data_IF_395269954180
#
_entry.id   IF_395269954180
#
_cell.length_a   1.000
_cell.length_b   1.000
_cell.length_c   1.000
_cell.angle_alpha   90.00
_cell.angle_beta   90.00
_cell.angle_gamma   90.00
#
_symmetry.space_group_name_H-M   'P 1'
#
loop_
_entity.id
_entity.type
_entity.pdbx_description
1 polymer ?
#
# COMPACT_ATOMS: atom_id res chain seq x y z
N UNK A 1 -10.75 -25.66 -50.55
CA UNK A 1 -10.49 -24.58 -51.71
C UNK A 1 -9.51 -23.36 -51.07
N UNK A 2 -8.47 -23.35 -51.36
CA UNK A 2 -7.83 -22.50 -51.69
C UNK A 2 -7.97 -21.19 -50.86
N UNK A 3 -6.56 -20.25 -51.05
CA UNK A 3 -5.25 -20.57 -50.64
C UNK A 3 -4.54 -19.84 -50.12
N UNK A 4 -3.18 -20.34 -50.26
CA UNK A 4 -1.99 -19.68 -49.73
C UNK A 4 -1.86 -18.79 -50.49
N UNK A 5 -0.82 -17.60 -49.85
CA UNK A 5 0.36 -16.87 -50.00
C UNK A 5 1.59 -16.40 -49.40
N UNK A 6 2.53 -17.01 -48.99
CA UNK A 6 3.62 -16.32 -48.30
C UNK A 6 4.13 -15.57 -49.53
N UNK A 7 4.96 -14.39 -49.40
CA UNK A 7 6.40 -13.46 -49.67
C UNK A 7 6.94 -13.78 -48.76
N UNK A 8 8.77 -14.24 -48.54
CA UNK A 8 9.75 -13.82 -48.11
C UNK A 8 10.53 -13.19 -49.60
N UNK A 9 11.28 -12.06 -48.77
CA UNK A 9 12.37 -11.65 -49.49
C UNK A 9 13.54 -11.50 -48.75
N UNK A 10 14.61 -12.36 -49.18
CA UNK A 10 15.84 -12.23 -48.74
C UNK A 10 16.59 -10.95 -49.43
N UNK A 11 17.55 -9.96 -48.63
CA UNK A 11 18.98 -9.68 -49.39
C UNK A 11 20.32 -9.59 -48.61
N UNK A 12 21.26 -11.19 -48.55
CA UNK A 12 22.33 -10.81 -48.62
C UNK A 12 23.03 -9.19 -49.28
N UNK A 13 23.94 -8.91 -49.12
CA UNK A 13 25.15 -8.47 -49.78
C UNK A 13 26.61 -8.36 -48.87
N UNK A 14 27.19 -8.59 -49.79
CA UNK A 14 28.45 -9.34 -49.13
C UNK A 14 29.51 -7.68 -48.70
N UNK A 15 31.06 -7.99 -48.57
CA UNK A 15 31.74 -6.63 -48.77
C UNK A 15 32.36 -5.92 -49.50
N UNK A 16 32.95 -4.81 -49.39
CA UNK A 16 34.12 -4.31 -50.23
C UNK A 16 35.56 -4.32 -49.47
N UNK A 17 36.29 -4.70 -50.08
CA UNK A 17 38.11 -4.41 -49.94
C UNK A 17 38.30 -3.01 -50.72
N UNK A 18 39.17 -2.14 -50.40
CA UNK A 18 39.58 -1.94 -51.10
C UNK A 18 40.65 -0.45 -50.69
N UNK A 19 41.41 -0.72 -50.43
CA UNK A 19 43.24 -0.28 -51.07
C UNK A 19 43.89 0.98 -50.49
N UNK A 20 44.95 0.81 -49.99
CA UNK A 20 46.08 1.95 -50.08
C UNK A 20 46.36 3.09 -51.14
N UNK A 21 46.15 4.48 -50.36
CA UNK A 21 47.38 5.37 -51.08
C UNK A 21 48.01 6.04 -49.79
N UNK A 22 49.27 5.60 -49.83
CA UNK A 22 50.04 6.56 -49.14
C UNK A 22 50.57 7.82 -49.87
N UNK A 23 51.11 9.50 -48.65
CA UNK A 23 51.28 9.87 -49.42
C UNK A 23 52.00 10.77 -48.23
N UNK A 24 53.34 10.49 -48.57
CA UNK A 24 54.38 11.45 -47.77
C UNK A 24 54.47 12.86 -48.14
N UNK A 25 54.63 13.76 -47.30
CA UNK A 25 54.54 14.82 -47.76
C UNK A 25 55.51 15.76 -46.01
N UNK A 26 56.61 16.08 -46.53
CA UNK A 26 57.95 16.02 -45.17
C UNK A 26 57.53 17.77 -45.47
N UNK A 27 57.58 18.51 -44.72
CA UNK A 27 57.57 19.58 -44.58
C UNK A 27 58.07 20.12 -43.40
N UNK A 28 59.64 20.83 -43.67
CA UNK A 28 60.90 21.00 -42.69
C UNK A 28 59.76 22.30 -42.31
N UNK A 29 60.29 22.71 -41.12
CA UNK A 29 59.97 24.00 -39.78
C UNK A 29 60.83 24.51 -39.09
N UNK A 30 61.29 25.63 -39.03
CA UNK A 30 62.15 26.45 -38.32
C UNK A 30 61.81 25.75 -36.53
N UNK A 31 63.30 25.67 -36.38
CA UNK A 31 63.30 25.71 -34.72
C UNK A 31 63.69 26.97 -34.19
N UNK A 32 62.08 27.44 -33.46
CA UNK A 32 62.32 28.02 -32.16
C UNK A 32 62.69 27.55 -30.64
N UNK A 33 63.24 28.70 -30.60
CA UNK A 33 64.00 28.82 -29.10
C UNK A 33 62.55 28.06 -28.19
N UNK A 34 63.31 27.49 -27.26
CA UNK A 34 63.03 26.86 -25.85
C UNK A 34 62.93 27.81 -24.36
N UNK A 35 61.65 28.81 -24.65
CA UNK A 35 61.38 30.03 -23.69
C UNK A 35 60.32 29.60 -22.69
N UNK A 36 60.68 29.46 -21.23
CA UNK A 36 60.38 28.79 -19.81
C UNK A 36 58.81 29.04 -19.91
N UNK A 37 57.89 29.57 -20.55
CA UNK A 37 56.52 30.24 -20.38
C UNK A 37 55.50 29.03 -20.30
N UNK A 38 55.57 27.71 -20.84
CA UNK A 38 54.64 26.74 -20.88
C UNK A 38 54.39 26.57 -19.50
N UNK A 39 54.86 26.34 -18.52
CA UNK A 39 54.93 25.90 -17.36
C UNK A 39 53.49 26.68 -15.90
N UNK A 40 53.47 27.81 -16.05
CA UNK A 40 52.93 29.10 -15.54
C UNK A 40 51.27 28.75 -16.13
N UNK A 41 51.34 28.73 -17.38
CA UNK A 41 49.65 28.75 -18.10
C UNK A 41 49.05 27.62 -17.89
N UNK A 42 49.54 26.14 -17.87
CA UNK A 42 48.69 24.67 -17.31
C UNK A 42 48.44 25.05 -15.83
N UNK A 43 49.43 25.37 -15.15
CA UNK A 43 48.77 25.78 -13.38
C UNK A 43 47.69 26.35 -13.46
N UNK A 44 47.34 27.65 -13.96
CA UNK A 44 46.02 28.41 -13.76
C UNK A 44 45.23 27.48 -14.37
N UNK A 45 44.94 27.15 -15.99
CA UNK A 45 43.85 26.50 -16.56
C UNK A 45 43.37 24.98 -15.52
N UNK A 46 44.32 24.14 -15.23
CA UNK A 46 44.08 23.19 -14.12
C UNK A 46 43.47 23.76 -12.85
N UNK A 47 43.67 25.01 -12.46
CA UNK A 47 42.95 25.25 -11.30
C UNK A 47 41.51 26.33 -11.77
N UNK A 48 41.20 27.18 -12.52
CA UNK A 48 39.99 27.05 -13.18
C UNK A 48 39.34 26.34 -13.47
N UNK A 49 39.58 24.43 -14.36
CA UNK A 49 38.72 23.75 -14.41
C UNK A 49 38.36 23.22 -13.73
N UNK A 50 39.28 22.83 -12.42
CA UNK A 50 38.82 21.93 -11.04
C UNK A 50 38.12 23.16 -10.43
N UNK A 51 38.05 24.03 -10.08
CA UNK A 51 37.05 25.01 -9.73
C UNK A 51 35.91 24.77 -10.26
N UNK A 52 35.97 24.93 -11.71
CA UNK A 52 34.77 24.63 -12.66
C UNK A 52 33.76 23.60 -12.70
N UNK A 53 34.48 22.33 -12.51
CA UNK A 53 34.06 21.13 -12.07
C UNK A 53 33.78 20.93 -10.70
N UNK A 54 34.29 21.57 -9.57
CA UNK A 54 33.53 21.79 -8.04
C UNK A 54 32.17 22.61 -8.29
N UNK A 55 32.12 23.76 -9.06
CA UNK A 55 31.49 24.57 -8.68
C UNK A 55 29.94 24.09 -9.78
N UNK A 56 30.08 22.97 -10.76
CA UNK A 56 29.18 21.80 -11.28
C UNK A 56 28.83 20.91 -10.52
N UNK A 57 29.71 20.58 -9.77
CA UNK A 57 29.24 19.79 -8.78
C UNK A 57 28.24 19.90 -7.88
N UNK A 58 28.71 20.85 -6.98
CA UNK A 58 27.72 22.07 -6.13
C UNK A 58 26.36 22.39 -6.27
N UNK A 59 26.31 22.64 -7.84
CA UNK A 59 24.47 22.61 -8.70
C UNK A 59 23.78 21.48 -9.07
N UNK A 60 25.00 20.77 -9.07
CA UNK A 60 24.07 18.67 -8.80
C UNK A 60 23.64 18.24 -8.04
N UNK A 61 24.01 19.43 -7.03
CA UNK A 61 23.49 18.61 -5.48
C UNK A 61 22.55 19.12 -5.13
N UNK A 62 21.17 18.79 -5.93
CA UNK A 62 19.87 19.09 -5.69
C UNK A 62 19.62 18.26 -4.54
N UNK A 63 19.18 18.67 -3.42
CA UNK A 63 18.67 18.06 -2.20
C UNK A 63 17.63 17.60 -2.86
N UNK A 64 17.62 16.11 -2.31
CA UNK A 64 16.72 15.32 -2.85
C UNK A 64 15.23 16.14 -1.89
N UNK A 65 14.40 16.63 -3.02
CA UNK A 65 13.27 17.05 -2.36
C UNK A 65 12.33 16.63 -2.21
N UNK A 66 12.12 16.72 -0.57
CA UNK A 66 10.62 16.51 -0.16
C UNK A 66 9.54 16.45 -1.04
N UNK A 67 8.98 15.04 -1.03
CA UNK A 67 7.62 15.81 -2.38
C UNK A 67 6.83 16.44 -1.40
N UNK A 68 6.06 17.14 -2.40
CA UNK A 68 4.86 18.03 -1.71
C UNK A 68 3.61 17.11 -1.94
N UNK A 69 2.98 17.42 -0.66
CA UNK A 69 1.68 16.62 -0.43
C UNK A 69 0.74 17.68 -0.47
N UNK A 70 -0.17 17.32 -0.23
CA UNK A 70 -1.41 18.40 -0.17
C UNK A 70 -2.08 18.21 0.82
N UNK A 71 -2.24 19.04 1.73
CA UNK A 71 -2.85 18.92 3.16
C UNK A 71 -3.72 17.92 3.25
N UNK A 72 -4.67 17.79 2.19
CA UNK A 72 -5.65 16.78 2.07
C UNK A 72 -5.11 15.46 2.70
N UNK A 73 -4.38 14.96 2.18
CA UNK A 73 -3.36 13.80 1.84
C UNK A 73 -3.15 13.30 3.22
N UNK A 74 -2.84 14.26 4.36
CA UNK A 74 -1.82 13.99 5.74
C UNK A 74 -3.28 14.57 6.59
N UNK A 75 -4.67 15.03 6.14
CA UNK A 75 -5.66 14.99 7.13
C UNK A 75 -6.44 14.65 7.23
N UNK A 76 -7.62 14.66 7.74
CA UNK A 76 -9.12 14.73 8.08
C UNK A 76 -9.95 15.51 8.62
N UNK A 77 -11.22 15.61 8.01
CA UNK A 77 -12.09 16.40 8.75
C UNK A 77 -12.48 16.57 9.87
N UNK A 78 -12.74 16.82 10.95
CA UNK A 78 -13.04 16.68 12.49
C UNK A 78 -14.55 15.52 12.45
N UNK A 79 -15.53 16.09 11.18
CA UNK A 79 -16.72 15.55 11.17
C UNK A 79 -16.53 14.05 10.20
N UNK A 80 -15.47 13.93 9.38
CA UNK A 80 -15.32 12.80 8.99
C UNK A 80 -14.50 11.41 9.96
N UNK A 81 -15.62 11.16 10.64
CA UNK A 81 -15.18 9.80 11.19
C UNK A 81 -16.36 8.25 10.59
N UNK A 82 -16.13 7.85 9.92
CA UNK A 82 -17.07 6.50 9.43
C UNK A 82 -17.61 5.93 10.59
N UNK A 83 -18.96 5.65 10.25
CA UNK A 83 -19.66 4.77 11.13
C UNK A 83 -19.93 2.79 10.72
N UNK A 84 -19.76 2.49 12.04
CA UNK A 84 -19.26 0.99 11.41
C UNK A 84 -20.69 0.63 11.67
N UNK A 85 -21.21 -0.32 11.08
CA UNK A 85 -22.28 -1.30 10.77
C UNK A 85 -21.88 -2.60 10.90
N UNK A 86 -23.06 -2.97 11.69
CA UNK A 86 -22.61 -4.49 11.49
C UNK A 86 -24.07 -5.98 11.31
N UNK A 87 -24.06 -6.73 10.45
CA UNK A 87 -25.43 -7.59 9.87
C UNK A 87 -25.21 -9.06 10.38
N UNK A 88 -26.00 -9.83 10.55
CA UNK A 88 -26.18 -11.16 10.32
C UNK A 88 -27.11 -11.82 8.98
N UNK A 89 -26.11 -12.07 7.72
CA UNK A 89 -26.41 -12.63 6.63
C UNK A 89 -26.37 -14.14 6.43
N UNK A 90 -26.71 -14.48 5.13
CA UNK A 90 -26.44 -15.61 4.48
C UNK A 90 -25.89 -15.70 3.08
N UNK A 91 -24.39 -16.92 2.96
CA UNK A 91 -24.28 -16.82 1.64
C UNK A 91 -24.34 -18.22 0.77
N UNK A 92 -25.09 -18.07 -0.12
CA UNK A 92 -25.76 -18.71 -1.06
C UNK A 92 -24.79 -19.64 -2.27
N UNK A 93 -24.64 -20.57 -2.88
CA UNK A 93 -24.13 -20.73 -4.37
C UNK A 93 -22.61 -21.15 -4.13
N UNK A 94 -22.76 -21.55 -2.77
CA UNK A 94 -21.39 -22.41 -2.25
C UNK A 94 -21.53 -23.61 -2.61
N UNK A 95 -20.51 -24.05 -3.79
CA UNK A 95 -20.21 -25.47 -4.12
C UNK A 95 -19.85 -26.77 -3.01
N UNK A 96 -20.69 -26.89 -2.40
CA UNK A 96 -20.11 -28.01 -1.48
C UNK A 96 -19.26 -27.33 -0.33
N UNK A 97 -19.01 -25.68 -0.02
CA UNK A 97 -18.04 -25.36 0.67
C UNK A 97 -18.30 -24.79 1.87
N UNK A 98 -19.72 -24.56 2.02
CA UNK A 98 -20.21 -24.25 2.55
C UNK A 98 -20.53 -24.67 4.07
N UNK A 99 -21.05 -24.56 5.30
CA UNK A 99 -21.82 -24.61 6.57
C UNK A 99 -21.96 -26.13 6.30
N UNK A 100 -21.29 -27.62 7.05
CA UNK A 100 -22.17 -28.72 6.92
C UNK A 100 -22.61 -28.58 8.11
N UNK A 101 -23.85 -29.44 7.25
CA UNK A 101 -25.19 -29.73 8.51
C UNK A 101 -25.14 -31.18 8.44
N UNK A 102 -24.76 -32.16 9.41
CA UNK A 102 -24.72 -33.51 9.07
C UNK A 102 -25.34 -33.94 10.59
N UNK A 103 -26.74 -34.20 10.49
CA UNK A 103 -27.48 -35.12 11.26
C UNK A 103 -28.13 -34.81 12.72
N UNK A 104 -28.41 -34.86 13.46
CA UNK A 104 -28.94 -34.29 14.62
C UNK A 104 -28.82 -32.89 15.22
N UNK A 105 -27.53 -33.18 15.31
CA UNK A 105 -26.40 -31.95 15.57
C UNK A 105 -26.44 -30.58 15.06
N UNK A 106 -26.95 -30.98 13.52
CA UNK A 106 -27.43 -29.96 12.32
C UNK A 106 -28.86 -28.86 12.89
N UNK A 107 -29.33 -29.35 13.20
CA UNK A 107 -30.35 -28.44 13.55
C UNK A 107 -30.23 -27.35 14.96
N UNK A 108 -28.68 -27.16 14.88
CA UNK A 108 -28.04 -26.42 16.12
C UNK A 108 -27.48 -25.06 15.00
N UNK A 109 -27.15 -25.53 14.09
CA UNK A 109 -26.41 -25.02 13.30
C UNK A 109 -26.88 -23.11 12.91
N UNK A 110 -26.36 -21.99 13.22
CA UNK A 110 -26.56 -21.20 12.83
C UNK A 110 -27.46 -20.74 10.87
N UNK A 111 -26.60 -21.11 10.30
CA UNK A 111 -27.19 -21.17 9.11
C UNK A 111 -28.59 -22.10 8.86
N UNK A 112 -28.85 -23.56 8.97
CA UNK A 112 -29.91 -24.24 9.25
C UNK A 112 -31.06 -23.51 9.68
N UNK A 113 -31.21 -22.94 11.16
CA UNK A 113 -32.25 -22.22 11.68
C UNK A 113 -32.13 -20.98 10.94
N UNK A 114 -31.36 -20.04 10.08
CA UNK A 114 -31.90 -19.23 9.49
C UNK A 114 -32.33 -19.34 8.02
N UNK A 115 -31.98 -20.48 7.54
CA UNK A 115 -32.92 -20.69 6.02
C UNK A 115 -34.00 -21.65 6.42
N UNK A 116 -34.44 -22.45 7.64
CA UNK A 116 -35.56 -22.43 8.12
C UNK A 116 -36.17 -21.84 8.43
N UNK A 117 -35.90 -20.28 8.99
CA UNK A 117 -36.93 -19.47 9.35
C UNK A 117 -37.21 -18.22 8.08
N UNK A 118 -36.16 -18.37 7.11
CA UNK A 118 -36.29 -18.00 5.51
C UNK A 118 -37.47 -18.67 5.07
N UNK A 119 -37.34 -19.57 4.83
CA UNK A 119 -38.89 -20.35 4.30
C UNK A 119 -40.14 -20.31 4.89
N UNK A 120 -40.16 -20.50 6.67
CA UNK A 120 -41.46 -20.37 6.99
C UNK A 120 -41.59 -18.52 6.92
N UNK A 121 -41.01 -17.61 6.42
CA UNK A 121 -41.41 -16.30 6.00
C UNK A 121 -41.84 -16.88 4.63
N UNK A 122 -41.87 -17.24 3.71
CA UNK A 122 -42.36 -17.71 2.29
C UNK A 122 -43.52 -18.89 2.84
N UNK A 123 -43.79 -18.99 3.72
CA UNK A 123 -45.08 -19.90 3.58
C UNK A 123 -44.76 -21.57 3.49
N UNK A 124 -43.58 -21.83 3.49
CA UNK A 124 -42.53 -23.05 3.42
C UNK A 124 -42.52 -23.64 4.82
N UNK A 125 -43.17 -24.50 5.23
CA UNK A 125 -42.64 -25.24 6.75
C UNK A 125 -41.49 -26.29 6.47
N UNK A 126 -40.43 -26.47 6.15
CA UNK A 126 -39.29 -27.74 6.53
C UNK A 126 -38.74 -27.92 7.70
N UNK A 127 -38.68 -29.30 8.91
CA UNK A 127 -38.07 -29.20 9.99
C UNK A 127 -36.48 -28.85 9.45
N UNK A 128 -35.63 -28.40 10.88
CA UNK A 128 -34.68 -28.05 10.39
C UNK A 128 -33.97 -29.28 10.53
N UNK A 129 -34.41 -30.56 10.80
CA UNK A 129 -33.42 -32.10 11.02
C UNK A 129 -33.32 -32.58 9.57
N UNK A 130 -34.45 -31.94 8.58
CA UNK A 130 -34.48 -32.67 7.81
C UNK A 130 -33.84 -31.74 6.40
N UNK A 131 -32.87 -30.31 6.63
CA UNK A 131 -32.58 -29.31 5.84
C UNK A 131 -30.65 -29.70 5.85
N UNK A 132 -30.42 -30.11 4.81
CA UNK A 132 -28.94 -30.30 4.70
C UNK A 132 -28.10 -29.48 3.41
N UNK A 133 -27.81 -28.43 3.91
CA UNK A 133 -26.86 -27.28 3.35
C UNK A 133 -25.69 -27.60 3.51
N UNK A 134 -25.21 -27.48 2.26
CA UNK A 134 -23.44 -27.64 2.00
C UNK A 134 -23.45 -26.12 0.99
N UNK A 135 -24.23 -25.75 0.41
CA UNK A 135 -24.06 -24.61 -0.32
C UNK A 135 -24.28 -23.24 -0.08
N UNK A 136 -24.80 -22.91 1.59
CA UNK A 136 -25.33 -22.30 2.13
C UNK A 136 -23.98 -22.10 3.41
N UNK A 137 -23.10 -20.73 3.87
CA UNK A 137 -23.05 -20.12 5.25
C UNK A 137 -23.74 -19.25 5.75
N UNK A 138 -23.70 -19.51 6.70
CA UNK A 138 -23.87 -18.10 7.50
C UNK A 138 -23.23 -17.15 8.33
N UNK A 139 -23.11 -16.09 7.89
CA UNK A 139 -21.95 -14.81 7.66
C UNK A 139 -22.30 -13.85 8.21
N UNK A 140 -21.06 -12.94 9.16
CA UNK A 140 -21.15 -11.87 9.51
C UNK A 140 -20.75 -10.42 8.54
N UNK A 141 -21.14 -10.01 8.43
CA UNK A 141 -20.88 -8.83 7.71
C UNK A 141 -20.71 -7.89 8.13
N UNK A 142 -19.75 -6.92 7.78
CA UNK A 142 -19.77 -5.35 8.24
C UNK A 142 -19.19 -4.26 7.07
N UNK A 143 -19.52 -3.44 7.50
CA UNK A 143 -19.32 -2.31 6.88
C UNK A 143 -18.91 -0.83 7.28
N UNK A 144 -18.22 0.19 6.79
CA UNK A 144 -17.74 1.14 7.34
C UNK A 144 -18.09 2.50 6.12
N UNK A 145 -19.20 2.89 7.16
CA UNK A 145 -20.23 4.29 5.60
C UNK A 145 -19.74 5.36 6.18
N UNK A 146 -19.42 5.95 4.92
CA UNK A 146 -18.94 7.55 5.62
C UNK A 146 -20.13 8.77 6.34
N UNK A 147 -19.97 9.18 6.67
CA UNK A 147 -21.37 9.97 7.50
C UNK A 147 -21.61 11.23 6.51
N UNK A 148 -21.04 11.37 5.32
CA UNK A 148 -21.39 12.56 4.55
C UNK A 148 -22.33 11.10 3.00
N UNK A 149 -22.36 9.85 3.23
CA UNK A 149 -22.99 8.96 2.36
C UNK A 149 -24.33 9.71 2.63
N UNK A 150 -25.07 9.58 1.34
CA UNK A 150 -26.44 10.07 1.66
C UNK A 150 -27.37 8.70 1.21
N UNK A 151 -28.96 8.66 1.59
CA UNK A 151 -29.58 7.58 1.27
C UNK A 151 -29.53 7.26 -0.74
N UNK A 152 -29.21 5.62 -0.39
CA UNK A 152 -29.48 5.49 -1.67
C UNK A 152 -28.12 5.42 -2.04
N UNK A 153 -27.00 6.05 -1.24
CA UNK A 153 -25.67 5.75 -1.58
C UNK A 153 -24.89 4.25 -1.34
N UNK A 154 -23.76 3.89 -2.23
CA UNK A 154 -22.91 2.53 -2.03
C UNK A 154 -22.36 2.31 -0.98
N UNK A 155 -21.67 1.67 -0.77
CA UNK A 155 -20.57 0.74 0.18
C UNK A 155 -20.05 0.01 -0.32
N UNK A 156 -18.81 -0.67 -0.04
CA UNK A 156 -18.75 -2.02 0.00
C UNK A 156 -18.81 -2.11 1.49
N UNK A 157 -18.80 -3.97 1.45
CA UNK A 157 -19.35 -5.01 2.65
C UNK A 157 -18.14 -5.78 3.00
N UNK A 158 -17.54 -6.01 4.00
CA UNK A 158 -17.03 -7.48 4.27
C UNK A 158 -17.89 -8.50 4.86
N UNK A 159 -17.46 -9.57 4.57
CA UNK A 159 -18.13 -10.60 5.29
C UNK A 159 -17.30 -11.87 5.31
N UNK A 160 -17.61 -12.48 6.54
CA UNK A 160 -17.04 -13.33 7.20
C UNK A 160 -17.68 -14.58 7.74
N UNK A 161 -17.20 -16.26 7.46
CA UNK A 161 -17.80 -17.25 7.68
C UNK A 161 -18.26 -16.89 9.14
N UNK A 162 -19.37 -17.52 9.79
CA UNK A 162 -19.57 -17.73 11.47
C UNK A 162 -19.37 -18.97 11.61
N UNK A 163 -19.78 -19.99 10.44
CA UNK A 163 -19.91 -21.53 10.79
C UNK A 163 -18.58 -22.17 10.71
N UNK A 164 -18.63 -23.27 9.90
CA UNK A 164 -17.49 -24.24 9.68
C UNK A 164 -17.16 -24.50 8.27
N UNK A 165 -17.99 -23.04 7.15
CA UNK A 165 -17.57 -23.43 6.09
C UNK A 165 -16.20 -23.21 5.70
N UNK A 166 -15.94 -24.49 4.48
CA UNK A 166 -14.08 -23.66 4.28
C UNK A 166 -14.24 -22.69 3.54
N UNK A 167 -14.98 -22.15 2.40
CA UNK A 167 -14.82 -21.34 1.60
C UNK A 167 -15.81 -20.55 1.37
N UNK A 168 -16.15 -19.40 0.73
CA UNK A 168 -17.15 -18.56 0.69
C UNK A 168 -17.07 -17.87 -1.17
N UNK A 169 -16.12 -18.86 -1.77
CA UNK A 169 -15.85 -18.17 -3.02
C UNK A 169 -16.57 -18.78 -4.24
N UNK A 170 -17.57 -18.01 -5.15
CA UNK A 170 -18.31 -18.23 -6.09
C UNK A 170 -19.86 -18.17 -5.37
N UNK A 171 -20.10 -17.80 -3.77
CA UNK A 171 -20.95 -17.24 -3.37
C UNK A 171 -21.71 -16.05 -3.61
N UNK A 172 -22.84 -16.16 -3.66
CA UNK A 172 -23.62 -14.97 -3.28
C UNK A 172 -23.90 -14.60 -1.74
N UNK A 173 -23.80 -13.27 -1.20
CA UNK A 173 -24.11 -12.41 -0.34
C UNK A 173 -26.14 -12.18 -0.36
N UNK A 174 -26.89 -12.62 0.23
CA UNK A 174 -28.11 -12.85 0.01
C UNK A 174 -28.45 -11.44 0.52
N UNK A 175 -29.83 -10.89 0.42
CA UNK A 175 -29.99 -9.48 1.32
C UNK A 175 -30.41 -9.40 2.85
N UNK A 176 -29.42 -8.74 3.56
CA UNK A 176 -29.06 -8.62 4.11
C UNK A 176 -28.77 -7.43 5.24
N UNK A 177 -29.68 -6.80 6.43
CA UNK A 177 -29.91 -6.16 6.73
C UNK A 177 -28.63 -5.83 7.96
N UNK A 178 -28.25 -4.59 7.62
CA UNK A 178 -27.30 -4.04 7.94
C UNK A 178 -27.41 -2.43 9.82
N UNK A 179 -27.33 -2.93 10.85
CA UNK A 179 -27.53 -2.03 11.78
C UNK A 179 -26.25 -1.42 12.60
N UNK A 180 -26.44 -0.65 13.28
CA UNK A 180 -25.01 0.48 14.33
C UNK A 180 -25.20 -0.46 15.25
N UNK A 181 -25.96 -0.81 15.92
CA UNK A 181 -25.91 -1.56 17.04
C UNK A 181 -27.32 -3.16 17.09
N UNK A 182 -26.93 -4.08 17.67
CA UNK A 182 -27.82 -5.20 17.76
C UNK A 182 -29.31 -4.63 18.43
N UNK A 183 -30.21 -4.89 18.01
CA UNK A 183 -31.38 -4.52 18.71
C UNK A 183 -31.89 -3.02 17.76
N UNK A 184 -31.22 -2.23 17.00
CA UNK A 184 -31.71 -0.91 16.76
C UNK A 184 -32.36 -1.53 15.48
N UNK A 185 -33.11 -0.37 14.27
CA UNK A 185 -33.71 -0.99 13.17
C UNK A 185 -32.99 -0.63 12.32
N UNK A 186 -32.59 -1.57 11.07
CA UNK A 186 -31.85 -1.38 10.02
C UNK A 186 -31.57 -0.30 9.50
N UNK A 187 -30.10 0.48 9.07
CA UNK A 187 -29.62 1.52 8.27
C UNK A 187 -29.21 1.65 6.90
N UNK A 188 -29.33 0.42 6.55
CA UNK A 188 -28.84 -0.24 5.22
C UNK A 188 -28.67 -1.29 5.17
N UNK A 189 -28.73 -1.77 3.90
CA UNK A 189 -29.10 -3.42 3.44
C UNK A 189 -27.68 -3.57 2.74
N UNK A 190 -27.37 -4.61 2.59
CA UNK A 190 -26.45 -4.96 1.75
C UNK A 190 -26.69 -6.63 1.07
N UNK A 191 -26.26 -6.92 -0.50
CA UNK A 191 -26.42 -8.03 -1.50
C UNK A 191 -25.26 -7.86 -2.45
N UNK A 192 -25.04 -9.18 -2.78
CA UNK A 192 -24.18 -8.80 -4.00
C UNK A 192 -23.25 -10.42 -3.91
N UNK A 193 -21.98 -10.15 -5.23
CA UNK A 193 -21.81 -11.67 -5.37
C UNK A 193 -20.16 -11.07 -4.80
N UNK A 194 -20.11 -12.08 -3.92
CA UNK A 194 -18.62 -12.10 -2.93
C UNK A 194 -17.41 -12.02 -4.12
N UNK A 195 -16.31 -11.19 -3.94
CA UNK A 195 -14.56 -11.32 -4.08
C UNK A 195 -14.03 -11.76 -3.11
N UNK A 196 -13.71 -13.14 -3.45
CA UNK A 196 -13.04 -13.71 -2.14
C UNK A 196 -11.41 -13.59 -3.02
N UNK A 197 -10.81 -13.08 -1.99
CA UNK A 197 -9.22 -12.61 -2.73
C UNK A 197 -8.38 -14.35 -2.46
N UNK A 198 -7.49 -14.63 -3.46
CA UNK A 198 -6.82 -15.87 -3.23
C UNK A 198 -5.67 -15.34 -3.17
N UNK A 199 -4.73 -15.74 -1.96
CA UNK A 199 -3.21 -15.39 -1.36
C UNK A 199 -2.69 -16.23 -1.96
N UNK A 200 -1.59 -16.05 -3.08
CA UNK A 200 -0.58 -16.50 -3.86
C UNK A 200 -0.79 -17.74 -4.61
N UNK A 201 -0.38 -17.86 -6.03
CA UNK A 201 -0.03 -18.55 -6.55
C UNK A 201 1.32 -19.46 -5.72
N UNK A 202 0.84 -21.05 -4.85
CA UNK A 202 2.01 -21.66 -4.79
C UNK A 202 1.83 -22.32 -3.77
N UNK A 203 0.71 -22.56 -2.95
CA UNK A 203 0.08 -23.05 -1.73
C UNK A 203 -1.07 -24.15 -2.57
N UNK A 204 -1.15 -25.57 -2.28
CA UNK A 204 -2.06 -26.42 -2.80
C UNK A 204 -3.15 -25.94 -2.24
N UNK A 205 -4.16 -26.13 -3.35
CA UNK A 205 -5.64 -25.54 -3.37
C UNK A 205 -6.64 -26.72 -1.82
N UNK A 206 -6.01 -27.16 -1.46
CA UNK A 206 -6.35 -27.98 -0.06
C UNK A 206 -6.25 -27.00 1.10
N UNK A 207 -5.35 -26.18 1.38
CA UNK A 207 -4.89 -25.61 2.20
C UNK A 207 -5.65 -24.01 2.65
N UNK A 208 -6.48 -23.75 1.42
CA UNK A 208 -7.00 -22.35 1.01
C UNK A 208 -8.15 -22.07 2.06
N UNK A 209 -8.13 -21.97 2.69
CA UNK A 209 -9.74 -21.10 3.52
C UNK A 209 -9.86 -20.05 3.42
N UNK A 210 -10.73 -19.80 2.66
CA UNK A 210 -10.76 -18.35 2.02
C UNK A 210 -12.34 -18.15 2.51
N UNK A 211 -12.65 -18.10 4.13
CA UNK A 211 -13.58 -17.95 4.94
C UNK A 211 -14.19 -16.47 4.92
N UNK A 212 -13.55 -15.40 4.37
CA UNK A 212 -13.29 -14.06 4.10
C UNK A 212 -14.00 -13.53 2.80
N UNK A 213 -14.26 -12.84 2.76
CA UNK A 213 -14.78 -11.91 1.11
C UNK A 213 -15.35 -10.77 1.29
N UNK A 214 -15.26 -9.63 0.09
CA UNK A 214 -16.30 -8.11 0.19
C UNK A 214 -17.03 -8.73 -0.95
N UNK A 215 -18.01 -7.95 -0.78
CA UNK A 215 -18.93 -7.35 -1.93
C UNK A 215 -18.89 -5.88 -2.16
N UNK A 216 -18.36 -5.31 -3.76
CA UNK A 216 -17.63 -4.53 -4.21
C UNK A 216 -19.44 -3.71 -4.23
N UNK A 217 -19.28 -2.40 -4.13
CA UNK A 217 -20.88 -1.96 -3.63
C UNK A 217 -21.97 -2.52 -3.38
N UNK A 218 -21.75 -3.61 -2.68
CA UNK A 218 -22.99 -4.29 -2.18
C UNK A 218 -23.56 -3.72 -1.12
N UNK A 219 -23.52 -2.97 -0.31
CA UNK A 219 -24.40 -1.98 0.61
C UNK A 219 -24.88 -1.32 0.25
N UNK A 220 -26.08 -0.52 0.31
CA UNK A 220 -26.85 0.64 0.71
C UNK A 220 -27.87 1.12 1.65
N UNK A 221 -27.41 2.22 1.56
CA UNK A 221 -27.69 3.11 2.36
C UNK A 221 -28.99 3.54 2.49
N UNK A 222 -29.91 2.86 3.48
CA UNK A 222 -31.71 3.17 3.12
C UNK A 222 -32.10 4.12 3.83
N UNK A 223 -31.35 4.13 5.36
CA UNK A 223 -31.97 5.89 6.16
C UNK A 223 -31.08 6.76 6.09
N UNK A 224 -31.94 7.97 6.11
CA UNK A 224 -31.31 9.60 5.92
C UNK A 224 -30.13 8.98 7.35
N UNK A 225 -28.53 9.61 6.97
CA UNK A 225 -27.80 9.80 8.13
C UNK A 225 -27.62 11.37 8.94
N UNK A 226 -27.66 11.41 9.99
CA UNK A 226 -27.57 12.80 10.27
C UNK A 226 -25.86 13.57 9.89
N UNK A 227 -26.00 14.18 8.70
CA UNK A 227 -25.07 14.92 8.56
C UNK A 227 -23.97 15.42 9.64
N UNK A 228 -22.85 15.19 9.91
CA UNK A 228 -22.26 15.65 10.27
C UNK A 228 -22.09 17.79 9.98
N UNK A 229 -22.28 18.02 11.43
CA UNK A 229 -21.73 19.34 11.21
C UNK A 229 -20.28 19.73 10.49
N UNK A 230 -19.42 21.07 9.81
CA UNK A 230 -18.77 20.59 9.17
C UNK A 230 -17.63 21.87 10.27
N UNK A 231 -17.19 21.03 10.82
CA UNK A 231 -16.45 21.76 11.15
C UNK A 231 -15.54 22.25 11.07
N UNK A 232 -14.59 23.25 11.46
CA UNK A 232 -13.01 24.19 10.60
C UNK A 232 -11.79 23.94 11.36
N UNK A 233 -12.24 22.35 11.89
CA UNK A 233 -10.94 21.79 12.18
C UNK A 233 -10.21 20.55 11.68
N UNK A 234 -9.20 20.42 11.13
CA UNK A 234 -8.03 19.62 10.47
C UNK A 234 -7.81 18.28 11.91
N UNK A 235 -7.91 17.29 11.47
CA UNK A 235 -7.35 16.00 12.30
C UNK A 235 -6.07 14.99 11.36
N UNK A 236 -5.06 15.14 11.77
CA UNK A 236 -3.88 14.80 11.24
C UNK A 236 -4.05 12.96 11.20
N UNK A 237 -4.12 12.67 9.84
CA UNK A 237 -4.25 11.36 10.15
C UNK A 237 -3.07 10.15 10.78
N UNK A 238 -1.66 10.85 10.99
CA UNK A 238 -1.12 10.54 11.91
C UNK A 238 -0.39 11.74 12.75
N UNK A 239 -0.59 11.61 13.66
CA UNK A 239 -0.49 12.85 15.00
C UNK A 239 1.19 12.62 15.32
N UNK A 240 1.75 14.12 14.45
CA UNK A 240 2.81 14.56 14.42
C UNK A 240 3.43 15.78 14.86
N UNK A 241 3.92 16.33 15.70
CA UNK A 241 4.10 17.77 16.10
C UNK A 241 4.21 18.71 15.11
N UNK A 242 5.84 17.86 14.31
CA UNK A 242 6.54 18.31 13.67
C UNK A 242 5.41 18.74 12.05
N UNK A 243 4.74 17.79 11.46
CA UNK A 243 4.08 17.81 10.58
C UNK A 243 2.91 18.55 10.66
N UNK A 244 2.07 18.67 12.05
CA UNK A 244 1.17 19.62 12.56
C UNK A 244 1.79 21.03 12.40
N UNK A 245 3.16 21.58 12.50
CA UNK A 245 3.22 22.66 12.80
C UNK A 245 3.76 22.85 10.95
N UNK A 246 4.22 22.19 10.47
CA UNK A 246 4.13 22.72 9.02
C UNK A 246 3.27 22.65 8.15
N UNK A 247 2.04 21.92 8.51
CA UNK A 247 0.94 22.36 7.79
C UNK A 247 0.24 23.52 8.60
N UNK A 248 0.26 23.93 9.60
CA UNK A 248 -0.05 25.07 9.73
C UNK A 248 0.20 26.16 9.51
N UNK A 249 1.89 26.23 9.35
CA UNK A 249 3.06 27.19 8.72
C UNK A 249 2.62 27.74 6.99
N UNK A 250 2.17 26.24 6.41
CA UNK A 250 2.08 26.29 5.47
C UNK A 250 0.60 27.09 4.89
N UNK A 251 -0.60 26.53 5.41
CA UNK A 251 -1.96 27.47 5.27
C UNK A 251 -2.07 28.76 5.69
N UNK A 252 -1.06 29.15 6.75
CA UNK A 252 -0.55 30.34 6.80
C UNK A 252 -0.38 31.39 6.28
N UNK A 253 1.15 30.37 5.27
CA UNK A 253 1.46 31.13 3.98
C UNK A 253 0.38 31.23 3.42
N UNK A 254 -0.29 30.36 2.76
CA UNK A 254 -1.17 30.28 1.79
C UNK A 254 -2.42 31.68 1.84
N UNK A 255 -2.73 31.64 3.44
CA UNK A 255 -4.46 32.11 3.53
C UNK A 255 -3.89 33.64 4.47
N UNK A 256 -3.01 33.58 5.41
CA UNK A 256 -2.74 34.91 6.03
C UNK A 256 -2.18 34.30 7.16
N UNK A 257 -1.11 35.14 8.14
CA UNK A 257 -0.90 34.13 9.40
C UNK A 257 -2.14 34.59 10.40
N UNK A 258 -2.36 33.54 10.99
CA UNK A 258 -3.30 33.40 12.63
C UNK A 258 -4.78 32.65 12.21
N UNK A 259 -4.59 32.14 10.65
CA UNK A 259 -5.86 30.79 10.04
C UNK A 259 -5.58 30.20 10.43
N UNK A 260 -5.15 29.41 10.49
CA UNK A 260 -4.45 28.04 11.49
C UNK A 260 -3.77 28.13 12.33
N UNK A 261 -4.72 27.39 13.77
CA UNK A 261 -3.90 27.38 15.28
C UNK A 261 -3.36 26.11 15.47
N UNK A 262 -2.08 26.10 15.59
CA UNK A 262 -2.04 24.17 16.17
C UNK A 262 -2.57 24.17 17.41
N UNK A 263 -3.51 23.17 18.01
CA UNK A 263 -4.19 22.63 19.04
C UNK A 263 -3.45 21.51 19.87
N UNK A 264 -2.77 20.59 19.29
CA UNK A 264 -2.12 19.34 19.54
C UNK A 264 -1.27 18.59 18.65
N UNK A 265 -0.64 17.53 18.78
CA UNK A 265 -0.43 16.82 17.51
C UNK A 265 -0.81 16.43 16.83
N UNK A 266 -2.38 16.14 16.45
CA UNK A 266 -3.36 15.87 16.01
C UNK A 266 -4.15 16.62 15.74
N UNK A 267 -3.96 17.46 15.79
CA UNK A 267 -5.34 18.31 15.91
C UNK A 267 -5.11 19.88 15.24
N UNK A 268 -5.93 20.80 14.45
CA UNK A 268 -5.05 22.01 13.81
C UNK A 268 -6.69 23.03 13.77
N UNK A 269 -7.22 23.93 14.32
CA UNK A 269 -8.18 24.53 14.40
C UNK A 269 -8.23 25.68 13.16
N UNK A 270 -9.01 26.14 12.26
CA UNK A 270 -9.10 26.68 11.03
C UNK A 270 -9.74 28.03 11.59
N UNK A 271 -9.56 29.06 11.08
CA UNK A 271 -10.35 30.17 11.17
C UNK A 271 -10.98 30.64 9.71
N UNK A 272 -11.81 30.39 9.84
CA UNK A 272 -12.71 30.42 8.42
C UNK A 272 -13.60 32.20 8.10
N UNK A 273 -12.93 32.43 7.52
CA UNK A 273 -13.31 34.35 6.81
C UNK A 273 -14.93 34.41 6.60
N UNK A 274 -14.99 35.45 7.56
CA UNK A 274 -16.86 35.95 7.21
C UNK A 274 -17.30 35.59 5.55
N UNK A 275 -18.29 35.42 5.47
CA UNK A 275 -18.93 35.07 4.50
C UNK A 275 -18.39 34.08 3.45
N UNK A 276 -17.71 32.63 4.28
CA UNK A 276 -17.52 32.00 3.38
C UNK A 276 -17.75 30.67 3.94
N UNK A 277 -18.43 29.76 3.29
CA UNK A 277 -19.68 28.46 3.62
C UNK A 277 -18.10 27.59 4.24
N UNK A 278 -17.68 26.93 5.35
CA UNK A 278 -17.16 25.93 5.96
C UNK A 278 -16.61 24.79 4.80
N UNK A 279 -17.57 24.10 4.51
CA UNK A 279 -16.91 23.22 3.42
C UNK A 279 -16.29 23.49 2.07
N UNK A 280 -16.39 24.93 1.58
CA UNK A 280 -15.67 25.80 0.52
C UNK A 280 -14.60 25.89 1.13
N UNK A 281 -14.02 26.11 2.11
CA UNK A 281 -12.87 26.85 3.31
C UNK A 281 -12.18 25.65 2.90
N UNK A 282 -12.64 24.47 3.73
CA UNK A 282 -11.98 23.18 3.93
C UNK A 282 -11.36 22.75 2.46
N UNK A 283 -12.13 22.83 1.41
CA UNK A 283 -11.71 22.57 0.19
C UNK A 283 -10.65 23.17 -0.40
N UNK A 284 -10.16 24.26 -0.44
CA UNK A 284 -9.57 25.58 -0.90
C UNK A 284 -8.31 24.84 0.55
N UNK A 285 -8.13 24.87 1.24
CA UNK A 285 -7.53 24.33 2.68
C UNK A 285 -6.63 23.19 2.14
N UNK A 286 -7.33 21.99 1.64
CA UNK A 286 -7.36 20.63 1.02
C UNK A 286 -6.01 20.63 0.02
N UNK A 287 -5.94 21.79 -1.05
CA UNK A 287 -5.18 21.78 -1.74
C UNK A 287 -3.77 22.27 -1.93
N UNK A 288 -3.82 23.07 -0.67
CA UNK A 288 -2.53 23.69 0.10
C UNK A 288 -1.20 22.74 -0.13
N UNK A 289 0.08 22.63 -0.82
CA UNK A 289 0.83 21.98 -1.24
C UNK A 289 1.82 21.93 0.24
N UNK A 290 2.12 20.98 0.66
CA UNK A 290 3.06 21.22 2.49
C UNK A 290 4.74 20.23 1.79
N UNK A 291 5.39 20.65 2.61
CA UNK A 291 6.69 19.36 2.55
C UNK A 291 6.44 19.02 3.74
N UNK A 292 5.58 17.48 3.76
CA UNK A 292 6.06 16.67 5.14
C UNK A 292 6.94 16.05 4.39
N UNK A 293 7.71 15.37 6.14
CA UNK A 293 8.63 14.33 6.02
C UNK A 293 7.74 13.00 5.32
N UNK A 294 8.59 12.34 4.86
CA UNK A 294 7.98 11.05 4.54
C UNK A 294 8.16 9.95 5.93
N UNK A 295 7.21 9.12 6.11
CA UNK A 295 7.51 8.42 7.30
C UNK A 295 8.28 7.32 6.92
N UNK A 296 9.30 7.29 7.36
CA UNK A 296 10.04 5.92 7.14
C UNK A 296 9.19 4.54 7.55
N UNK A 297 8.87 4.16 6.50
CA UNK A 297 7.97 2.74 7.09
C UNK A 297 8.54 1.77 6.12
N UNK A 298 8.42 0.97 6.77
CA UNK A 298 8.74 -0.67 6.24
C UNK A 298 7.50 -1.73 6.25
N UNK A 299 6.76 -2.23 5.15
CA UNK A 299 5.43 -2.83 5.32
C UNK A 299 6.03 -4.13 4.56
N UNK A 300 5.63 -5.67 5.80
CA UNK A 300 6.14 -6.80 4.87
C UNK A 300 4.88 -7.55 5.06
N UNK A 301 4.37 -8.67 4.47
CA UNK A 301 3.60 -9.34 4.52
C UNK A 301 4.28 -10.64 4.88
N UNK A 302 3.95 -10.75 6.12
CA UNK A 302 4.13 -12.04 7.05
C UNK A 302 3.91 -13.61 6.40
N UNK A 303 3.15 -13.30 5.28
CA UNK A 303 2.50 -14.52 4.51
C UNK A 303 3.62 -15.26 3.74
N UNK A 304 4.22 -14.31 2.89
CA UNK A 304 4.71 -14.20 1.44
C UNK A 304 6.31 -13.92 1.32
N UNK A 305 6.47 -12.90 2.71
CA UNK A 305 7.23 -12.09 2.80
C UNK A 305 8.04 -10.71 1.70
N UNK A 306 6.80 -10.55 1.35
CA UNK A 306 6.95 -9.55 0.74
C UNK A 306 7.01 -7.92 1.43
N UNK A 307 8.43 -7.46 1.23
CA UNK A 307 9.04 -6.35 1.76
C UNK A 307 9.09 -4.99 1.04
N UNK A 308 7.93 -4.29 1.33
CA UNK A 308 7.36 -2.38 0.39
C UNK A 308 8.70 -1.96 1.82
N UNK A 309 9.27 -1.05 0.70
CA UNK A 309 10.14 -0.13 1.73
C UNK A 309 10.19 1.37 0.67
N UNK A 310 10.10 2.49 1.11
CA UNK A 310 10.58 3.46 0.63
C UNK A 310 12.47 3.12 0.48
N UNK A 311 12.55 4.33 -0.90
CA UNK A 311 13.26 3.99 -1.41
C UNK A 311 15.21 4.56 -1.06
N UNK A 312 14.90 5.19 0.22
CA UNK A 312 16.03 5.69 0.59
C UNK A 312 16.52 5.09 2.09
N UNK A 313 16.17 3.61 2.53
CA UNK A 313 15.89 3.27 4.11
C UNK A 313 17.11 2.63 3.73
N UNK A 314 18.00 2.86 4.27
CA UNK A 314 19.03 2.34 5.13
C UNK A 314 19.24 1.42 6.27
N UNK A 315 19.79 0.42 6.85
CA UNK A 315 19.73 -0.22 7.76
C UNK A 315 21.59 0.12 8.28
N UNK A 316 21.75 0.28 9.21
CA UNK A 316 23.09 0.44 10.00
C UNK A 316 23.70 -0.94 10.38
N UNK A 317 24.89 -0.54 11.12
CA UNK A 317 25.18 -1.86 10.97
C UNK A 317 24.92 -2.66 12.12
N UNK A 318 24.52 -3.70 11.64
CA UNK A 318 24.18 -5.01 13.34
C UNK A 318 24.16 -6.41 12.77
N UNK A 319 24.00 -7.27 13.88
CA UNK A 319 23.71 -8.69 13.54
C UNK A 319 22.52 -9.05 14.10
N UNK A 320 21.55 -9.79 13.61
CA UNK A 320 20.91 -10.55 13.96
C UNK A 320 20.89 -12.01 13.58
N UNK A 321 20.69 -12.53 14.29
CA UNK A 321 19.73 -14.50 14.40
C UNK A 321 18.70 -14.67 14.66
N UNK A 322 17.68 -15.33 14.05
CA UNK A 322 16.75 -15.88 13.76
C UNK A 322 16.28 -16.80 12.56
N UNK A 323 15.44 -17.96 13.54
CA UNK A 323 14.80 -19.06 12.43
C UNK A 323 16.26 -20.11 11.81
N UNK A 324 17.35 -20.03 12.55
CA UNK A 324 18.24 -20.85 11.33
C UNK A 324 19.23 -19.96 10.22
N UNK A 325 18.58 -18.40 9.76
CA UNK A 325 19.66 -17.27 9.69
C UNK A 325 19.87 -16.52 10.02
N UNK A 326 21.61 -16.25 10.06
CA UNK A 326 22.27 -14.88 10.37
C UNK A 326 22.47 -14.21 9.50
N UNK A 327 21.94 -12.83 9.54
CA UNK A 327 22.47 -11.27 9.12
C UNK A 327 23.40 -10.93 9.75
N UNK A 328 24.50 -10.55 9.36
CA UNK A 328 25.36 -9.67 9.34
C UNK A 328 25.43 -8.15 8.34
N UNK A 329 25.13 -6.88 9.11
CA UNK A 329 25.88 -5.88 8.30
C UNK A 329 26.39 -4.70 8.77
N UNK A 330 27.63 -4.61 7.78
CA UNK A 330 29.06 -3.79 8.32
C UNK A 330 29.90 -4.27 7.82
N UNK A 331 30.09 -5.32 6.74
CA UNK A 331 30.97 -5.82 5.97
C UNK A 331 31.47 -5.03 5.34
N UNK A 332 32.70 -5.59 4.38
CA UNK A 332 33.51 -5.05 3.41
C UNK A 332 32.76 -5.48 2.00
N UNK A 333 32.04 -6.45 2.30
CA UNK A 333 31.23 -7.17 0.71
C UNK A 333 30.01 -7.98 1.38
N UNK A 334 29.10 -8.16 0.37
CA UNK A 334 28.30 -8.72 0.15
C UNK A 334 28.30 -10.29 0.05
N UNK A 335 27.97 -11.14 0.92
CA UNK A 335 28.18 -12.62 0.73
C UNK A 335 26.37 -13.42 1.05
N UNK A 336 25.89 -14.09 0.18
CA UNK A 336 24.60 -14.61 0.44
C UNK A 336 25.26 -16.24 0.92
N UNK A 337 25.20 -16.98 1.83
CA UNK A 337 25.32 -18.69 1.42
C UNK A 337 24.13 -18.76 2.50
N UNK A 338 23.96 -20.75 2.34
CA UNK A 338 22.81 -20.84 3.09
C UNK A 338 22.43 -20.71 4.57
N UNK A 339 21.85 -20.26 5.05
CA UNK A 339 21.50 -19.77 6.84
C UNK A 339 22.66 -18.51 6.73
N UNK A 340 22.94 -17.97 5.80
CA UNK A 340 24.08 -16.75 6.35
C UNK A 340 24.51 -15.25 5.17
N UNK A 341 23.84 -14.49 5.55
CA UNK A 341 23.96 -13.17 4.51
C UNK A 341 24.66 -12.13 5.74
N UNK A 342 26.13 -12.05 4.47
CA UNK A 342 26.80 -11.05 4.99
C UNK A 342 26.62 -9.40 4.24
N UNK A 343 26.31 -8.90 4.61
CA UNK A 343 25.88 -7.33 3.77
C UNK A 343 26.90 -6.04 3.95
N UNK A 344 27.00 -5.66 3.23
CA UNK A 344 27.78 -4.06 3.24
C UNK A 344 27.57 -3.07 4.33
N UNK A 345 27.94 -1.96 4.75
CA UNK A 345 27.39 -1.76 5.99
C UNK A 345 26.81 -0.61 5.40
N UNK A 346 25.72 0.03 5.52
CA UNK A 346 24.09 1.09 5.34
C UNK A 346 23.90 0.27 3.68
N UNK A 347 23.55 -0.76 3.64
CA UNK A 347 22.59 -1.71 2.86
C UNK A 347 21.29 -1.26 2.73
N UNK A 348 21.02 -0.93 1.83
CA UNK A 348 19.61 -0.76 1.91
C UNK A 348 18.39 -1.76 2.33
N UNK A 349 17.27 -1.25 2.66
CA UNK A 349 16.14 -2.36 3.50
C UNK A 349 16.03 -3.74 2.09
N UNK A 350 15.73 -3.11 0.89
CA UNK A 350 15.60 -4.06 -0.07
C UNK A 350 16.93 -4.97 -0.61
N UNK A 351 17.79 -4.57 -0.55
CA UNK A 351 19.12 -5.54 -0.23
C UNK A 351 19.42 -6.37 0.61
N UNK A 352 18.67 -6.31 2.24
CA UNK A 352 18.63 -6.87 3.03
C UNK A 352 18.07 -7.72 2.85
N UNK A 353 16.36 -7.70 2.29
CA UNK A 353 15.67 -8.84 2.01
C UNK A 353 15.57 -9.40 1.05
N UNK A 354 16.12 -9.28 -0.19
CA UNK A 354 16.91 -9.82 -1.03
C UNK A 354 17.82 -10.77 -0.54
N UNK A 355 18.40 -10.32 0.26
CA UNK A 355 19.83 -10.83 0.86
C UNK A 355 18.92 -12.16 1.77
N UNK A 356 17.95 -11.84 2.64
CA UNK A 356 17.09 -12.99 3.36
C UNK A 356 16.52 -14.00 2.49
N UNK A 357 15.65 -13.41 1.29
CA UNK A 357 15.07 -14.44 0.42
C UNK A 357 16.00 -15.14 -0.13
N UNK A 358 17.35 -14.79 -0.78
CA UNK A 358 18.14 -16.08 -1.30
C UNK A 358 19.08 -17.05 -0.03
N UNK A 359 18.92 -16.48 1.28
CA UNK A 359 19.47 -17.32 2.25
C UNK A 359 18.05 -18.23 2.56
N UNK A 360 16.75 -17.88 1.96
CA UNK A 360 15.92 -19.78 2.22
C UNK A 360 15.12 -18.89 3.11
N UNK A 361 15.12 -18.06 3.71
CA UNK A 361 14.12 -17.05 4.66
C UNK A 361 12.82 -16.91 4.25
N UNK A 362 12.01 -17.30 5.21
CA UNK A 362 10.48 -17.57 5.34
C UNK A 362 9.93 -15.98 5.68
N UNK A 363 8.61 -15.64 4.79
CA UNK A 363 7.91 -14.58 5.64
C UNK A 363 7.93 -14.24 6.71
N UNK A 364 7.79 -14.95 7.54
CA UNK A 364 7.37 -14.37 9.49
C UNK A 364 8.73 -14.58 9.97
N UNK A 365 9.92 -15.25 9.25
CA UNK A 365 11.45 -15.22 9.92
C UNK A 365 12.15 -13.70 9.20
N UNK A 366 11.74 -12.96 7.99
CA UNK A 366 11.85 -11.82 7.47
C UNK A 366 11.62 -10.81 8.67
N UNK A 367 10.17 -11.30 8.59
CA UNK A 367 9.31 -10.39 9.34
C UNK A 367 9.78 -10.01 11.11
N UNK A 368 10.52 -11.02 11.55
CA UNK A 368 10.96 -11.21 12.52
C UNK A 368 12.55 -10.70 12.87
N UNK A 369 13.25 -11.12 12.11
CA UNK A 369 14.58 -10.04 11.47
C UNK A 369 14.53 -8.61 11.37
N UNK A 370 13.31 -8.07 10.69
CA UNK A 370 13.50 -6.47 10.51
C UNK A 370 12.91 -6.09 11.97
N UNK A 371 12.04 -6.64 12.46
CA UNK A 371 11.52 -6.32 13.73
C UNK A 371 12.93 -6.24 14.82
N UNK A 372 13.80 -6.86 14.94
CA UNK A 372 14.87 -7.09 15.56
C UNK A 372 15.79 -5.88 14.84
N UNK A 373 16.10 -5.58 13.79
CA UNK A 373 16.57 -4.92 13.25
C UNK A 373 16.49 -3.42 14.13
N UNK A 374 14.96 -3.04 14.17
CA UNK A 374 14.09 -1.68 14.57
C UNK A 374 14.34 -1.84 16.15
N UNK A 375 14.36 -3.24 16.81
CA UNK A 375 14.48 -2.86 18.00
C UNK A 375 15.82 -2.83 18.67
N UNK A 376 16.72 -2.91 17.55
CA UNK A 376 18.69 -2.74 18.18
C UNK A 376 18.64 -1.23 17.86
N UNK A 377 17.70 -0.63 16.96
CA UNK A 377 18.18 0.55 17.04
C UNK A 377 18.21 0.54 15.50
N UNK A 378 19.00 -0.53 14.64
CA UNK A 378 20.03 -0.33 13.60
C UNK A 378 18.78 0.17 11.98
N UNK A 379 17.40 -0.36 12.31
CA UNK A 379 16.35 0.58 11.12
C UNK A 379 16.11 1.56 11.97
N UNK A 380 15.92 2.74 11.14
CA UNK A 380 15.15 4.15 11.89
C UNK A 380 14.15 3.94 10.79
N UNK A 381 12.88 2.91 11.05
CA UNK A 381 11.39 2.80 10.26
C UNK A 381 10.59 2.11 11.06
N UNK A 382 9.42 2.41 10.61
CA UNK A 382 8.08 1.74 11.78
C UNK A 382 8.43 0.67 10.67
N UNK A 383 7.66 -0.51 11.47
CA UNK A 383 7.90 -1.92 10.95
C UNK A 383 6.48 -2.42 11.10
N UNK A 384 5.34 -2.59 10.19
CA UNK A 384 4.27 -2.75 9.77
C UNK A 384 4.32 -4.24 9.72
N UNK A 385 3.96 -5.28 9.97
CA UNK A 385 3.58 -6.40 9.54
C UNK A 385 2.06 -7.16 9.30
N UNK A 386 1.22 -7.47 7.79
CA UNK A 386 0.42 -7.64 7.36
C UNK A 386 0.38 -9.31 7.49
#
# INVERSE_FOLDING_TARGET
MMTTMAWGVSRRRKPFSGTRCAGLFTVVGPRLASGSWGTLLRRHTRAYLSIAAAALMLVLATPAGAALTRVGELTRHAGDVPRRIVGYGLVTGLDGTGDRSLGRASAGSPSVRSVANLLRRFQIEVPPEQLRLRNVAAVLVTAEVSPWLRQGGRFDVNVSALGDATSLRGGALWITPLVTDPGEPPVATAQGILYVTTDGEGVSAAFRRSNSGRVVDGGVLETETVVPVSEPRLLLREPDLVTARRLADAIDTAFGTGTATLEDAGSITLKVPAGTSVPLWLAAVDTVDVRAPEPARVIIDGRDGTVVAGGGLRVSAAVVSHGGVTLEIGGSSTTTSDGLVHMAADASVQDVAAGLHAAGARGPEIAAVFEALRASGALRAAVVVR
#
